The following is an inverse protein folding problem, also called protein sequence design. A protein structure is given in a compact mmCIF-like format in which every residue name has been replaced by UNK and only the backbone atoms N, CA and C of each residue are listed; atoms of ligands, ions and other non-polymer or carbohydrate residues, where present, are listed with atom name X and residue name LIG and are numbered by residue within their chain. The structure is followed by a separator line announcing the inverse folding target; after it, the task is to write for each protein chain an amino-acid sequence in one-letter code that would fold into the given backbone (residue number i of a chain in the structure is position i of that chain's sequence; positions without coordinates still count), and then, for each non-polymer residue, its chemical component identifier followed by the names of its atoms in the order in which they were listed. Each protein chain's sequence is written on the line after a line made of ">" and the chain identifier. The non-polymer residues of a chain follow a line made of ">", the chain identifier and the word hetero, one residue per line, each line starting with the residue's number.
data_IF_031335178044
#
_entry.id   IF_031335178044
#
_cell.length_a   1.000
_cell.length_b   1.000
_cell.length_c   1.000
_cell.angle_alpha   90.00
_cell.angle_beta   90.00
_cell.angle_gamma   90.00
#
_symmetry.space_group_name_H-M   'P 1'
#
loop_
_entity.id
_entity.type
_entity.pdbx_description
1 polymer ?
#
# COMPACT_ATOMS: atom_id res chain seq x y z
N UNK A 1 -79.22 25.86 -56.67
CA UNK A 1 -80.79 26.80 -56.15
C UNK A 1 -80.60 26.41 -54.80
N UNK A 2 -80.64 27.89 -54.39
CA UNK A 2 -80.69 27.70 -52.62
C UNK A 2 -79.60 27.22 -51.90
N UNK A 3 -78.47 27.70 -50.84
CA UNK A 3 -78.90 28.82 -49.90
C UNK A 3 -79.20 28.05 -48.81
N UNK A 4 -78.52 28.39 -47.40
CA UNK A 4 -77.67 29.89 -47.41
C UNK A 4 -78.05 29.30 -45.62
N UNK A 5 -77.22 29.70 -44.70
CA UNK A 5 -77.60 30.35 -43.12
C UNK A 5 -78.29 29.77 -42.17
N UNK A 6 -77.42 29.16 -41.07
CA UNK A 6 -77.39 29.69 -39.83
C UNK A 6 -76.69 29.28 -38.56
N UNK A 7 -75.71 29.25 -38.17
CA UNK A 7 -75.38 28.97 -36.79
C UNK A 7 -76.12 29.49 -35.76
N UNK A 8 -76.54 29.09 -34.01
CA UNK A 8 -74.86 28.95 -33.00
C UNK A 8 -76.28 27.76 -32.27
N UNK A 9 -74.64 27.28 -31.37
CA UNK A 9 -74.80 27.09 -30.34
C UNK A 9 -73.57 27.18 -29.42
N UNK A 10 -73.01 28.00 -29.02
CA UNK A 10 -72.22 28.33 -27.85
C UNK A 10 -72.04 27.31 -26.80
N UNK A 11 -70.46 26.55 -26.55
CA UNK A 11 -70.56 26.24 -25.50
C UNK A 11 -68.50 26.31 -25.08
N UNK A 12 -67.91 27.34 -24.86
CA UNK A 12 -67.20 27.60 -23.53
C UNK A 12 -66.62 26.18 -22.77
N UNK A 13 -65.27 26.21 -22.58
CA UNK A 13 -64.28 27.49 -22.20
C UNK A 13 -63.29 26.03 -22.41
N UNK A 14 -61.52 27.34 -22.92
CA UNK A 14 -60.36 27.10 -23.06
C UNK A 14 -59.88 25.88 -22.06
N UNK A 15 -58.54 25.82 -22.05
CA UNK A 15 -57.03 25.51 -23.07
C UNK A 15 -56.62 24.64 -22.33
N UNK A 16 -55.76 23.50 -22.84
CA UNK A 16 -54.51 22.94 -22.62
C UNK A 16 -53.61 22.84 -23.67
N UNK A 17 -52.59 24.25 -24.08
CA UNK A 17 -51.42 23.98 -24.30
C UNK A 17 -50.76 22.97 -23.78
N UNK A 18 -50.09 21.90 -24.02
CA UNK A 18 -48.75 21.43 -23.87
C UNK A 18 -48.18 20.39 -24.95
N UNK A 19 -47.00 20.86 -25.83
CA UNK A 19 -45.59 20.28 -25.97
C UNK A 19 -45.90 18.93 -26.89
N UNK A 20 -45.84 19.12 -27.93
CA UNK A 20 -44.84 18.12 -28.66
C UNK A 20 -43.99 18.72 -29.38
N UNK A 21 -42.79 18.22 -28.18
CA UNK A 21 -41.55 18.27 -28.71
C UNK A 21 -40.53 16.84 -28.36
N UNK A 22 -40.66 15.78 -28.95
CA UNK A 22 -40.17 14.64 -29.09
C UNK A 22 -39.90 14.10 -30.73
N UNK A 23 -38.54 14.02 -31.11
CA UNK A 23 -37.33 13.58 -30.20
C UNK A 23 -36.18 13.48 -31.12
N UNK A 24 -35.17 14.16 -30.83
CA UNK A 24 -33.86 14.57 -31.62
C UNK A 24 -32.99 14.91 -30.21
N UNK A 25 -32.67 13.51 -29.19
CA UNK A 25 -31.63 14.02 -27.91
C UNK A 25 -30.56 13.25 -29.31
N UNK A 26 -29.36 14.32 -29.73
CA UNK A 26 -27.91 13.36 -29.74
C UNK A 26 -27.70 11.80 -28.76
N UNK A 27 -27.49 11.07 -29.08
CA UNK A 27 -27.23 9.85 -28.30
C UNK A 27 -25.64 10.24 -28.05
N UNK A 28 -25.82 10.92 -26.89
CA UNK A 28 -24.49 11.26 -25.61
C UNK A 28 -24.07 9.71 -25.40
N UNK A 29 -23.00 9.57 -26.16
CA UNK A 29 -22.44 8.05 -26.04
C UNK A 29 -21.74 8.42 -24.33
N UNK A 30 -22.52 7.41 -23.91
CA UNK A 30 -21.94 7.20 -21.96
C UNK A 30 -20.34 6.65 -22.55
N UNK A 31 -19.70 7.51 -21.86
CA UNK A 31 -17.69 7.28 -21.43
C UNK A 31 -18.55 6.31 -20.94
N UNK A 32 -18.40 4.85 -20.68
CA UNK A 32 -18.09 4.07 -19.89
C UNK A 32 -17.67 4.34 -18.57
N UNK A 33 -17.66 4.14 -17.40
CA UNK A 33 -17.16 4.70 -15.95
C UNK A 33 -15.79 3.45 -16.18
N UNK A 34 -14.84 3.27 -16.89
CA UNK A 34 -14.03 2.44 -16.07
C UNK A 34 -13.08 2.77 -15.26
N UNK A 35 -13.11 3.48 -14.75
CA UNK A 35 -12.32 4.72 -13.55
C UNK A 35 -12.21 3.75 -12.39
N UNK A 36 -12.21 2.71 -12.12
CA UNK A 36 -12.23 2.60 -10.76
C UNK A 36 -10.49 1.78 -10.75
N UNK A 37 -10.61 1.11 -11.50
CA UNK A 37 -8.62 0.21 -11.17
C UNK A 37 -7.93 0.52 -12.20
N UNK A 38 -8.20 1.79 -12.25
CA UNK A 38 -6.44 2.41 -13.71
C UNK A 38 -5.50 2.94 -12.73
N UNK A 39 -4.32 2.68 -12.98
CA UNK A 39 -3.16 3.27 -12.63
C UNK A 39 -2.74 3.96 -13.62
N UNK A 40 -2.99 5.66 -13.26
CA UNK A 40 -2.39 6.36 -13.89
C UNK A 40 -1.21 7.20 -13.57
N UNK A 41 -1.07 7.27 -12.14
CA UNK A 41 0.20 8.03 -11.74
C UNK A 41 1.16 7.48 -10.72
N UNK A 42 2.71 7.29 -11.07
CA UNK A 42 3.19 6.82 -10.38
C UNK A 42 4.51 7.68 -9.94
N UNK A 43 4.49 7.64 -8.51
CA UNK A 43 5.30 8.11 -7.71
C UNK A 43 6.89 7.66 -7.84
N UNK A 44 8.04 8.09 -8.20
CA UNK A 44 9.05 6.91 -8.15
C UNK A 44 10.30 7.98 -7.16
N UNK A 45 10.39 7.47 -6.08
CA UNK A 45 11.89 7.62 -5.11
C UNK A 45 12.72 7.94 -5.44
N UNK A 46 14.08 8.51 -5.57
CA UNK A 46 15.55 8.21 -5.48
C UNK A 46 16.03 8.38 -3.75
N UNK A 47 16.41 7.35 -3.10
CA UNK A 47 16.91 7.67 -1.97
C UNK A 47 17.85 8.24 -1.69
N UNK A 48 17.90 8.66 -0.74
CA UNK A 48 18.73 9.71 -0.26
C UNK A 48 19.25 10.92 -1.03
N UNK A 49 19.77 11.69 -0.64
CA UNK A 49 20.33 12.63 -1.60
C UNK A 49 20.73 14.13 -0.89
N UNK A 50 21.38 15.31 -1.56
CA UNK A 50 22.38 15.90 -0.65
C UNK A 50 23.39 16.09 -0.09
N UNK A 51 22.88 15.90 1.14
CA UNK A 51 23.55 15.77 2.49
C UNK A 51 23.59 14.79 3.04
N UNK A 52 22.77 13.53 2.46
CA UNK A 52 22.41 12.44 2.62
C UNK A 52 23.16 11.27 1.53
N UNK A 53 24.78 10.71 1.81
CA UNK A 53 24.52 10.25 0.45
C UNK A 53 24.81 8.51 0.65
N UNK A 54 24.10 8.28 1.71
CA UNK A 54 22.97 6.67 1.84
C UNK A 54 24.62 5.98 2.08
N UNK A 55 24.60 5.06 1.95
CA UNK A 55 25.78 3.90 1.64
C UNK A 55 27.01 4.35 1.41
N UNK A 56 28.23 4.37 1.54
CA UNK A 56 29.15 5.07 0.74
C UNK A 56 30.14 3.76 0.09
N UNK A 57 28.96 2.39 0.35
CA UNK A 57 30.29 1.49 -0.74
C UNK A 57 31.19 1.06 -0.29
N UNK A 58 32.19 0.19 -1.36
CA UNK A 58 33.40 0.20 -0.94
C UNK A 58 34.50 0.90 -0.76
N UNK A 59 34.16 2.28 -0.91
CA UNK A 59 34.56 3.43 -1.47
C UNK A 59 35.90 3.51 -2.63
N UNK A 60 35.77 2.08 -3.68
CA UNK A 60 36.36 2.49 -4.89
C UNK A 60 36.05 3.47 -5.48
N UNK A 61 34.94 4.08 -5.46
CA UNK A 61 34.15 4.69 -6.53
C UNK A 61 33.71 6.26 -5.38
N UNK A 62 34.11 7.49 -6.11
CA UNK A 62 33.41 8.98 -5.48
C UNK A 62 31.98 9.01 -5.28
N UNK A 63 31.41 8.23 -6.59
CA UNK A 63 29.66 8.22 -6.09
C UNK A 63 29.45 7.07 -4.84
N UNK A 64 27.83 7.50 -4.44
CA UNK A 64 27.52 6.73 -3.06
C UNK A 64 26.09 6.29 -3.86
N UNK A 65 25.63 5.44 -2.51
CA UNK A 65 24.17 5.49 -3.06
C UNK A 65 23.10 6.13 -3.49
N UNK A 66 23.10 7.50 -3.04
CA UNK A 66 22.27 8.69 -3.71
C UNK A 66 22.16 8.76 -4.99
N UNK A 67 23.47 8.49 -5.69
CA UNK A 67 23.86 8.95 -7.25
C UNK A 67 23.24 7.75 -8.35
N UNK A 68 23.85 6.36 -7.62
CA UNK A 68 23.15 5.47 -8.18
C UNK A 68 21.29 5.18 -8.25
N UNK A 69 20.89 5.43 -7.30
CA UNK A 69 19.45 5.31 -6.85
C UNK A 69 18.86 6.39 -8.05
N UNK A 70 19.03 7.39 -8.05
CA UNK A 70 19.17 9.00 -8.72
C UNK A 70 19.20 8.61 -10.24
N UNK A 71 20.10 8.18 -10.82
CA UNK A 71 20.68 7.37 -11.78
C UNK A 71 19.28 6.51 -12.39
N UNK A 72 19.12 5.53 -11.41
CA UNK A 72 18.19 4.13 -11.85
C UNK A 72 16.90 4.78 -11.66
N UNK A 73 16.43 5.48 -10.54
CA UNK A 73 15.06 6.72 -11.21
C UNK A 73 14.94 7.01 -11.87
N UNK A 74 15.86 8.17 -12.45
CA UNK A 74 15.14 9.00 -14.09
C UNK A 74 15.40 7.65 -14.80
N UNK A 75 16.01 6.50 -15.07
CA UNK A 75 15.97 5.56 -16.06
C UNK A 75 14.59 5.00 -16.13
N UNK A 76 14.05 4.74 -14.69
CA UNK A 76 12.68 4.08 -14.59
C UNK A 76 11.92 4.64 -15.49
N UNK A 77 11.81 6.49 -14.45
CA UNK A 77 11.19 7.00 -15.33
C UNK A 77 10.95 7.38 -16.48
N UNK A 78 11.87 7.70 -17.45
CA UNK A 78 12.39 7.91 -19.06
C UNK A 78 11.72 6.66 -19.86
N UNK A 79 11.55 5.47 -18.86
CA UNK A 79 11.42 4.08 -19.74
C UNK A 79 9.49 4.02 -19.56
N UNK A 80 8.80 4.43 -18.48
CA UNK A 80 7.62 4.87 -18.24
C UNK A 80 7.09 5.86 -19.16
N UNK A 81 7.73 6.88 -19.32
CA UNK A 81 7.33 8.21 -20.38
C UNK A 81 7.23 7.45 -21.41
N UNK A 82 8.06 6.92 -22.35
CA UNK A 82 8.29 6.57 -23.48
C UNK A 82 6.99 5.99 -23.92
N UNK A 83 6.71 4.98 -22.91
CA UNK A 83 6.09 3.71 -23.13
C UNK A 83 4.88 3.37 -22.54
N UNK A 84 4.79 3.91 -21.58
CA UNK A 84 3.31 4.64 -21.36
C UNK A 84 2.75 6.11 -20.85
N UNK A 85 2.69 6.48 -22.18
CA UNK A 85 2.20 7.71 -21.88
C UNK A 85 0.95 8.09 -21.16
N UNK A 86 0.04 7.10 -21.03
CA UNK A 86 -1.02 7.47 -20.05
C UNK A 86 -0.86 7.18 -18.81
N UNK A 87 0.63 7.26 -18.37
CA UNK A 87 0.88 6.82 -16.93
C UNK A 87 1.65 8.57 -16.57
N UNK A 88 1.29 9.28 -15.81
CA UNK A 88 1.94 10.23 -14.74
C UNK A 88 2.97 9.76 -14.29
N UNK A 89 4.30 10.21 -14.95
CA UNK A 89 5.45 10.56 -14.05
C UNK A 89 5.55 11.31 -12.46
N UNK A 90 5.72 11.53 -11.59
CA UNK A 90 6.33 12.01 -10.45
C UNK A 90 7.43 11.65 -9.61
N UNK A 91 8.76 12.99 -9.79
CA UNK A 91 9.59 12.18 -8.81
C UNK A 91 9.29 12.85 -7.83
N UNK A 92 10.37 12.09 -6.69
CA UNK A 92 10.63 12.98 -5.39
C UNK A 92 11.74 13.92 -5.55
N UNK A 93 12.60 13.77 -5.98
CA UNK A 93 13.82 14.93 -7.01
C UNK A 93 14.59 13.72 -8.32
N UNK A 94 14.58 15.35 -8.46
CA UNK A 94 16.04 14.83 -10.42
C UNK A 94 16.57 15.39 -10.32
N UNK A 95 17.68 15.61 -8.54
CA UNK A 95 18.92 15.96 -8.65
C UNK A 95 19.50 15.72 -7.35
N UNK A 96 20.58 16.21 -6.87
CA UNK A 96 21.16 15.89 -5.82
C UNK A 96 20.53 16.49 -4.69
N UNK A 97 19.52 16.99 -4.64
CA UNK A 97 18.86 17.36 -2.99
C UNK A 97 18.35 16.87 -2.11
N UNK A 98 18.78 16.65 -0.95
CA UNK A 98 17.88 16.02 0.41
C UNK A 98 16.36 16.31 0.38
N UNK A 99 15.22 15.30 0.40
CA UNK A 99 14.61 15.44 0.66
C UNK A 99 13.98 14.70 2.10
N UNK A 100 12.91 15.36 3.00
CA UNK A 100 13.46 14.67 4.30
C UNK A 100 11.85 13.76 3.84
N UNK A 101 12.23 12.00 4.92
CA UNK A 101 11.40 11.08 4.92
C UNK A 101 9.92 11.54 4.52
N UNK A 102 9.02 12.42 5.55
CA UNK A 102 8.13 12.27 5.62
C UNK A 102 7.70 12.98 4.34
N UNK A 103 8.17 14.21 3.78
CA UNK A 103 8.04 15.05 2.57
C UNK A 103 7.94 13.99 1.05
N UNK A 104 8.41 13.06 1.07
CA UNK A 104 8.78 11.77 0.32
C UNK A 104 7.38 11.25 0.40
N UNK A 105 6.79 10.55 1.40
CA UNK A 105 5.37 10.12 1.51
C UNK A 105 4.42 11.13 1.11
N UNK A 106 4.36 12.78 1.81
CA UNK A 106 3.47 13.65 0.99
C UNK A 106 3.86 14.07 -0.35
N UNK A 107 4.76 13.68 -0.99
CA UNK A 107 4.82 13.75 -2.12
C UNK A 107 3.75 13.11 -3.11
N UNK A 108 3.70 11.64 -2.68
CA UNK A 108 3.13 10.51 -3.00
C UNK A 108 0.80 10.63 -2.51
N UNK A 109 1.25 11.17 -1.53
CA UNK A 109 -0.10 11.53 -0.96
C UNK A 109 -1.11 12.54 -1.63
N UNK A 110 -0.18 13.73 -2.14
CA UNK A 110 -0.61 15.07 -2.79
C UNK A 110 -1.17 15.01 -3.95
N UNK A 111 0.02 13.95 -4.49
CA UNK A 111 -0.38 13.50 -6.21
C UNK A 111 -1.62 12.63 -6.59
N UNK A 112 -2.06 11.96 -5.80
CA UNK A 112 -2.67 11.12 -5.76
C UNK A 112 -2.14 9.35 -5.97
N UNK A 113 -1.09 9.17 -5.87
CA UNK A 113 -0.50 8.08 -7.02
C UNK A 113 -0.95 7.10 -6.22
N UNK A 114 -0.91 6.00 -7.29
CA UNK A 114 -1.34 4.94 -7.39
C UNK A 114 -0.73 3.93 -7.10
N UNK A 115 0.72 4.25 -7.34
CA UNK A 115 1.75 3.47 -6.78
C UNK A 115 2.97 3.69 -6.44
N UNK A 116 3.82 3.95 -5.48
CA UNK A 116 5.22 4.31 -5.23
C UNK A 116 6.25 3.39 -4.95
N UNK A 117 6.97 3.77 -5.29
CA UNK A 117 8.76 2.78 -5.69
C UNK A 117 9.59 4.06 -5.30
N UNK A 118 10.29 3.43 -4.16
CA UNK A 118 11.68 4.15 -3.39
C UNK A 118 12.97 3.43 -4.21
N UNK A 119 14.03 3.67 -4.19
CA UNK A 119 14.63 2.86 -5.53
C UNK A 119 16.49 3.29 -3.74
N UNK A 120 16.96 2.12 -3.61
CA UNK A 120 17.86 2.16 -2.84
C UNK A 120 19.15 0.99 -3.27
N UNK A 121 20.47 1.29 -2.38
CA UNK A 121 21.27 0.46 -2.49
C UNK A 121 21.57 -0.03 -1.36
N UNK A 122 21.48 -1.25 -0.68
CA UNK A 122 21.96 -1.87 0.17
C UNK A 122 23.22 -1.80 0.95
N UNK A 123 23.31 -2.32 1.88
CA UNK A 123 24.80 -2.55 2.99
C UNK A 123 24.90 -3.24 3.72
N UNK A 124 26.03 -3.83 4.14
CA UNK A 124 26.03 -5.15 4.74
C UNK A 124 27.45 -4.64 5.71
N UNK A 125 28.03 -5.02 7.12
CA UNK A 125 29.01 -5.37 7.83
C UNK A 125 29.69 -5.77 6.94
N UNK A 126 29.66 -7.27 6.39
CA UNK A 126 30.47 -8.19 5.38
C UNK A 126 30.31 -7.55 4.30
N UNK A 127 31.12 -7.77 3.17
CA UNK A 127 31.25 -7.88 2.09
C UNK A 127 30.69 -9.15 1.29
N UNK A 128 30.26 -9.79 1.88
CA UNK A 128 29.53 -11.45 1.55
C UNK A 128 28.21 -11.07 0.72
N UNK A 129 27.25 -10.24 1.46
CA UNK A 129 25.90 -10.32 1.26
C UNK A 129 26.06 -9.73 -0.68
N UNK A 130 25.26 -10.28 -1.34
CA UNK A 130 24.81 -9.95 -2.64
C UNK A 130 23.29 -10.14 -2.51
N UNK A 131 22.94 -8.98 -4.22
CA UNK A 131 21.54 -9.89 -4.53
C UNK A 131 20.33 -8.83 -4.02
N UNK A 132 19.56 -8.57 -4.73
CA UNK A 132 18.35 -7.84 -4.70
C UNK A 132 17.05 -7.99 -3.49
N UNK A 133 16.45 -7.20 -3.16
CA UNK A 133 15.56 -7.66 -2.04
C UNK A 133 14.73 -6.43 -2.32
N UNK A 134 13.00 -6.41 -1.86
CA UNK A 134 12.26 -5.59 -2.35
C UNK A 134 11.42 -5.72 -1.29
N UNK A 135 10.98 -4.63 -0.47
CA UNK A 135 10.38 -4.13 0.79
C UNK A 135 8.75 -3.62 0.59
N UNK A 136 8.22 -4.68 1.28
CA UNK A 136 6.53 -3.70 1.73
C UNK A 136 6.12 -3.45 3.56
N UNK A 137 5.23 -2.69 3.62
CA UNK A 137 5.18 -2.67 4.64
C UNK A 137 4.56 -3.74 5.59
N UNK A 138 5.19 -3.93 6.75
CA UNK A 138 5.06 -4.63 7.58
C UNK A 138 5.64 -5.31 8.79
N UNK A 139 5.81 -5.83 9.42
CA UNK A 139 6.28 -6.06 10.72
C UNK A 139 7.49 -6.85 10.56
N UNK A 140 8.57 -6.56 11.13
CA UNK A 140 9.60 -7.10 10.92
C UNK A 140 9.64 -8.89 11.28
N UNK A 141 10.15 -9.28 10.07
CA UNK A 141 10.28 -10.83 10.46
C UNK A 141 11.94 -11.28 10.67
N UNK A 142 12.93 -10.11 11.07
CA UNK A 142 13.75 -10.81 11.18
C UNK A 142 14.57 -9.53 11.55
N UNK A 143 15.74 -9.95 12.65
CA UNK A 143 17.05 -8.82 12.75
C UNK A 143 17.73 -8.42 11.63
N UNK A 144 18.03 -8.96 10.87
CA UNK A 144 18.32 -8.31 9.66
C UNK A 144 17.43 -7.18 8.91
N UNK A 145 16.26 -7.92 8.44
CA UNK A 145 15.25 -6.67 8.09
C UNK A 145 14.81 -5.41 8.91
N UNK A 146 15.21 -5.42 10.55
CA UNK A 146 15.30 -4.65 11.47
C UNK A 146 16.37 -3.65 11.00
N UNK A 147 17.65 -4.17 10.68
CA UNK A 147 18.30 -3.47 10.65
C UNK A 147 18.29 -2.68 9.54
N UNK A 148 17.89 -2.82 8.43
CA UNK A 148 18.11 -2.39 7.03
C UNK A 148 17.35 -1.19 7.38
N UNK A 149 16.07 -1.33 7.93
CA UNK A 149 14.77 -0.47 8.13
C UNK A 149 15.55 0.91 9.06
N UNK A 150 15.94 0.68 10.16
CA UNK A 150 17.12 1.30 11.30
C UNK A 150 17.59 2.40 10.57
N UNK A 151 18.81 1.60 9.78
CA UNK A 151 19.89 2.33 8.71
C UNK A 151 19.03 3.81 7.47
N UNK A 152 18.06 2.93 7.13
CA UNK A 152 17.09 3.90 6.02
C UNK A 152 16.15 4.90 6.46
N UNK A 153 15.94 4.80 7.70
CA UNK A 153 14.82 5.22 8.74
C UNK A 153 15.80 6.39 9.49
N UNK A 154 17.24 6.22 9.40
CA UNK A 154 18.39 7.18 10.09
C UNK A 154 18.58 8.64 9.71
N UNK A 155 17.82 8.60 8.11
CA UNK A 155 18.31 10.09 7.32
C UNK A 155 17.15 11.13 8.52
N UNK A 156 16.25 10.54 9.04
CA UNK A 156 15.58 11.11 9.97
C UNK A 156 16.91 12.40 10.68
N UNK A 157 17.53 11.54 11.45
CA UNK A 157 18.95 12.54 11.77
C UNK A 157 19.55 13.68 11.45
N UNK A 158 19.34 13.81 10.01
CA UNK A 158 19.99 15.04 9.24
C UNK A 158 19.01 16.16 9.21
N UNK A 159 17.49 15.51 9.25
CA UNK A 159 16.34 16.67 9.15
C UNK A 159 16.16 18.02 10.43
N UNK A 160 16.22 19.10 10.41
CA UNK A 160 16.01 20.26 11.46
C UNK A 160 14.15 19.94 12.10
N UNK A 161 14.48 20.26 13.28
CA UNK A 161 13.30 19.53 14.01
C UNK A 161 12.70 18.20 14.37
N UNK A 162 13.71 17.52 13.70
CA UNK A 162 13.11 15.85 13.67
C UNK A 162 12.15 15.42 15.45
N UNK A 163 12.71 15.86 16.26
CA UNK A 163 12.27 15.93 17.63
C UNK A 163 11.07 15.91 17.86
N UNK A 164 10.51 16.85 16.95
CA UNK A 164 8.89 17.64 17.00
C UNK A 164 8.14 17.47 15.80
N UNK A 165 8.54 17.06 14.55
CA UNK A 165 8.06 16.27 13.21
C UNK A 165 7.47 15.34 13.27
N UNK A 166 8.39 14.11 13.88
CA UNK A 166 7.87 12.42 14.55
C UNK A 166 7.27 12.27 16.08
N UNK A 167 7.17 13.27 16.72
CA UNK A 167 5.86 13.20 17.51
C UNK A 167 6.50 12.11 18.64
N UNK A 168 7.83 11.57 18.91
CA UNK A 168 8.07 10.74 19.75
C UNK A 168 8.61 9.53 19.13
N UNK A 169 8.31 9.01 17.69
CA UNK A 169 8.76 7.90 17.21
C UNK A 169 9.77 7.32 17.50
N UNK A 170 9.64 6.63 17.87
CA UNK A 170 11.42 5.11 18.27
C UNK A 170 11.25 4.48 16.83
N UNK A 171 12.14 4.19 16.13
CA UNK A 171 12.13 3.33 14.88
C UNK A 171 12.86 1.78 15.99
N UNK A 172 12.61 2.19 16.85
CA UNK A 172 12.78 0.70 17.89
C UNK A 172 11.60 0.36 18.51
N UNK A 173 10.57 0.98 18.63
CA UNK A 173 9.20 0.48 19.03
C UNK A 173 8.11 -0.32 18.34
N UNK A 174 7.95 -1.44 18.40
CA UNK A 174 7.26 -1.72 17.75
C UNK A 174 5.71 -1.88 17.56
N UNK A 175 5.28 -0.91 18.70
CA UNK A 175 3.90 -0.51 18.83
C UNK A 175 3.56 0.40 17.99
N UNK A 176 4.54 0.73 17.50
CA UNK A 176 4.61 2.39 16.40
C UNK A 176 4.35 2.11 14.74
N UNK A 177 5.24 0.84 15.00
CA UNK A 177 5.15 -0.04 13.65
C UNK A 177 3.84 -0.99 13.72
N UNK A 178 3.66 -1.20 14.50
CA UNK A 178 1.97 -2.00 14.35
C UNK A 178 0.80 -0.92 14.04
N UNK A 179 0.13 -0.04 14.20
CA UNK A 179 -0.59 0.83 14.02
C UNK A 179 -0.42 1.44 12.35
N UNK A 180 1.06 1.66 12.21
CA UNK A 180 1.13 2.09 10.47
C UNK A 180 0.97 1.20 9.54
N UNK A 181 1.14 -0.23 10.23
CA UNK A 181 1.03 -1.12 9.10
C UNK A 181 -0.29 -1.64 8.95
N UNK A 182 -1.21 -1.61 10.28
CA UNK A 182 -2.34 -2.00 9.65
C UNK A 182 -2.75 -0.85 9.20
N UNK A 183 -2.56 0.57 8.72
CA UNK A 183 -3.16 1.23 7.84
C UNK A 183 -2.71 0.89 6.47
N UNK A 184 -1.74 0.44 6.02
CA UNK A 184 -0.99 0.12 5.05
C UNK A 184 -2.04 -1.42 4.48
N UNK A 185 -2.42 -1.71 5.18
CA UNK A 185 -2.99 -3.55 5.10
C UNK A 185 -4.28 -3.36 3.43
N UNK A 186 -4.75 -2.48 3.75
CA UNK A 186 -5.23 -2.18 2.64
C UNK A 186 -4.67 -2.32 0.91
N UNK A 187 -3.73 -2.28 0.84
CA UNK A 187 -2.55 -2.19 -0.36
C UNK A 187 -1.70 -3.16 -0.24
N UNK A 188 -1.58 -3.77 0.90
CA UNK A 188 -0.54 -4.88 1.41
C UNK A 188 -0.51 -6.06 0.11
N UNK A 189 -1.27 -6.25 -0.88
CA UNK A 189 -1.84 -7.22 -1.59
C UNK A 189 -1.09 -7.00 -2.78
N UNK A 190 -0.79 -5.28 -3.55
CA UNK A 190 -1.11 -4.70 -4.40
C UNK A 190 0.61 -4.78 -4.54
N UNK A 191 1.43 -4.26 -3.55
CA UNK A 191 2.52 -4.27 -3.05
C UNK A 191 3.23 -5.00 -3.21
N UNK A 192 2.72 -6.39 -2.32
CA UNK A 192 3.26 -7.60 -2.69
C UNK A 192 3.65 -7.94 -3.89
N UNK A 193 2.12 -7.73 -4.65
CA UNK A 193 2.39 -7.90 -6.02
C UNK A 193 3.29 -7.07 -7.04
N UNK A 194 3.75 -5.97 -7.25
CA UNK A 194 4.65 -4.96 -7.48
C UNK A 194 5.75 -5.74 -7.15
N UNK A 195 6.29 -5.73 -5.91
CA UNK A 195 7.73 -6.48 -5.47
C UNK A 195 7.94 -7.90 -6.04
N UNK A 196 6.72 -8.75 -6.13
CA UNK A 196 7.13 -10.02 -6.72
C UNK A 196 7.50 -10.15 -8.37
N UNK A 197 6.82 -8.78 -8.90
CA UNK A 197 6.85 -8.59 -9.99
C UNK A 197 8.34 -8.41 -10.73
N UNK A 198 9.19 -7.16 -9.98
CA UNK A 198 10.34 -7.00 -9.47
C UNK A 198 11.22 -7.54 -10.01
N UNK A 199 11.13 -8.38 -8.21
CA UNK A 199 12.27 -9.71 -8.24
C UNK A 199 12.47 -10.57 -9.13
N UNK A 200 10.86 -11.06 -9.82
CA UNK A 200 11.09 -11.77 -10.86
C UNK A 200 11.59 -11.24 -11.99
N UNK A 201 11.97 -10.22 -12.46
CA UNK A 201 12.24 -9.21 -13.39
C UNK A 201 13.91 -9.11 -13.02
N UNK A 202 14.19 -8.85 -11.78
CA UNK A 202 15.65 -9.30 -11.55
C UNK A 202 16.29 -10.33 -11.95
N UNK A 203 15.91 -11.43 -11.02
CA UNK A 203 15.80 -12.66 -11.50
C UNK A 203 16.24 -13.26 -12.88
N UNK A 204 15.11 -13.17 -13.59
CA UNK A 204 14.85 -14.28 -15.05
C UNK A 204 15.74 -13.24 -15.62
N UNK A 205 15.47 -11.64 -15.80
CA UNK A 205 16.31 -11.09 -16.87
C UNK A 205 17.53 -10.27 -16.56
N UNK A 206 17.53 -9.99 -15.38
CA UNK A 206 19.01 -9.47 -15.12
C UNK A 206 20.20 -10.41 -14.69
N UNK A 207 19.82 -11.44 -14.33
CA UNK A 207 20.21 -12.97 -13.82
C UNK A 207 20.91 -12.42 -12.37
N UNK A 208 20.44 -11.21 -11.35
CA UNK A 208 20.69 -11.30 -9.62
C UNK A 208 20.70 -12.33 -9.25
N UNK A 209 21.01 -12.18 -7.72
CA UNK A 209 20.66 -13.20 -6.82
C UNK A 209 19.37 -12.52 -6.46
N UNK A 210 17.75 -13.49 -5.82
CA UNK A 210 16.66 -13.27 -5.75
C UNK A 210 17.08 -13.24 -4.45
N UNK A 211 16.50 -12.23 -3.65
CA UNK A 211 16.74 -12.76 -2.25
C UNK A 211 15.00 -12.15 -1.38
N UNK A 212 14.33 -12.39 -2.55
CA UNK A 212 12.81 -12.57 -2.41
C UNK A 212 12.11 -10.52 -1.41
N UNK A 213 10.60 -11.20 -1.33
CA UNK A 213 10.33 -9.79 -0.81
C UNK A 213 9.51 -10.10 0.92
N UNK A 214 10.06 -9.18 1.24
CA UNK A 214 10.43 -9.05 2.61
C UNK A 214 9.25 -7.95 3.08
N UNK A 215 8.95 -8.16 4.40
CA UNK A 215 8.19 -6.85 5.51
C UNK A 215 9.42 -6.23 6.15
N UNK A 216 8.98 -5.08 6.44
CA UNK A 216 9.62 -3.88 7.47
C UNK A 216 9.18 -3.10 8.08
N UNK A 217 9.56 -2.03 8.66
CA UNK A 217 8.59 -0.73 9.03
C UNK A 217 9.43 0.47 8.46
N UNK A 218 9.65 0.88 6.96
CA UNK A 218 10.44 1.82 6.57
C UNK A 218 9.58 3.08 6.56
N UNK A 219 10.04 4.06 7.36
CA UNK A 219 9.38 4.83 7.28
C UNK A 219 8.77 5.97 5.66
N UNK A 220 9.84 5.71 4.77
CA UNK A 220 9.59 6.10 3.29
C UNK A 220 8.52 5.60 3.21
N UNK A 221 7.93 4.19 3.11
CA UNK A 221 6.72 3.66 2.64
C UNK A 221 5.38 3.70 3.03
N UNK A 222 5.72 4.00 5.08
CA UNK A 222 4.52 3.73 6.03
C UNK A 222 3.78 4.78 5.92
N UNK A 223 3.67 5.92 5.56
CA UNK A 223 3.03 7.12 5.37
C UNK A 223 2.41 6.95 4.28
N UNK A 224 2.70 6.53 3.20
CA UNK A 224 1.81 6.38 2.08
C UNK A 224 0.11 6.25 1.99
N UNK A 225 -0.41 6.57 0.60
CA UNK A 225 -1.58 6.29 0.64
C UNK A 225 -2.47 5.05 -0.22
N UNK A 226 -1.43 4.80 -1.03
CA UNK A 226 -1.21 3.38 -2.06
C UNK A 226 -0.12 2.52 -1.96
N UNK A 227 -0.55 1.60 -3.13
CA UNK A 227 0.70 1.07 -3.37
C UNK A 227 2.17 1.21 -2.84
N UNK A 228 2.80 0.80 -2.25
CA UNK A 228 3.82 1.19 -2.13
C UNK A 228 5.19 0.27 -1.53
N UNK A 229 6.52 0.30 -2.18
CA UNK A 229 7.16 -0.86 -2.63
C UNK A 229 9.05 0.27 -2.35
N UNK A 230 9.71 -0.40 -1.37
CA UNK A 230 11.39 0.00 -1.20
C UNK A 230 12.24 -1.30 -2.37
N UNK A 231 12.81 -0.81 -3.14
CA UNK A 231 13.73 -1.76 -3.81
C UNK A 231 15.04 -1.60 -3.28
N UNK A 232 15.61 -2.71 -3.09
CA UNK A 232 17.32 -2.83 -2.79
C UNK A 232 17.96 -2.98 -3.89
N UNK A 233 19.02 -2.30 -4.48
CA UNK A 233 19.03 -2.91 -6.18
C UNK A 233 19.88 -3.80 -6.10
N UNK A 234 20.87 -3.74 -5.22
CA UNK A 234 21.68 -4.56 -4.51
C UNK A 234 23.08 -3.98 -3.55
N UNK A 235 23.67 -4.69 -2.78
CA UNK A 235 24.88 -4.64 -2.14
C UNK A 235 26.28 -3.28 -2.24
N UNK A 236 26.03 -2.54 -1.92
CA UNK A 236 27.17 -1.72 -2.38
C UNK A 236 28.72 -1.86 -1.96
N UNK A 237 28.67 -2.94 -0.57
CA UNK A 237 29.40 -3.51 0.41
C UNK A 237 30.06 -4.43 -0.16
N UNK A 238 29.84 -5.07 -1.32
CA UNK A 238 30.03 -5.92 -2.12
C UNK A 238 30.65 -5.58 -3.44
N UNK A 239 31.98 -5.61 -3.57
CA UNK A 239 32.56 -4.96 -4.97
C UNK A 239 32.31 -5.56 -6.12
N UNK A 240 32.10 -6.51 -6.39
CA UNK A 240 31.16 -7.13 -7.77
C UNK A 240 29.87 -6.68 -8.03
N UNK A 241 28.73 -6.35 -6.99
CA UNK A 241 27.82 -5.75 -6.91
C UNK A 241 27.47 -3.92 -6.98
N UNK A 242 28.44 -3.56 -6.21
CA UNK A 242 29.08 -2.54 -6.91
C UNK A 242 29.48 -2.05 -8.60
N UNK A 243 30.55 -2.80 -8.85
CA UNK A 243 31.12 -2.68 -9.77
C UNK A 243 30.02 -2.75 -11.07
N UNK A 244 29.04 -3.64 -11.01
CA UNK A 244 27.97 -3.74 -11.33
C UNK A 244 26.51 -2.48 -11.76
N UNK A 245 26.33 -1.49 -10.74
CA UNK A 245 25.65 -0.98 -9.53
C UNK A 245 25.99 0.62 -10.52
N UNK A 246 27.45 0.57 -10.23
CA UNK A 246 28.14 1.92 -10.98
C UNK A 246 28.12 2.47 -12.23
N UNK A 247 28.41 0.70 -13.15
CA UNK A 247 28.23 0.75 -14.61
C UNK A 247 27.23 1.07 -15.22
N UNK A 248 26.73 1.68 -16.10
CA UNK A 248 26.00 2.19 -16.94
C UNK A 248 24.92 1.19 -17.18
N UNK A 249 25.55 0.06 -17.73
CA UNK A 249 24.64 -1.49 -18.29
C UNK A 249 24.16 -1.63 -17.29
N UNK A 250 24.44 -1.75 -16.01
CA UNK A 250 23.95 -2.08 -14.90
C UNK A 250 22.47 -1.37 -14.34
N UNK A 251 23.08 0.15 -14.79
CA UNK A 251 21.42 0.68 -14.32
C UNK A 251 20.92 0.78 -15.36
N UNK A 252 20.85 0.53 -16.82
CA UNK A 252 20.10 0.24 -17.70
C UNK A 252 19.06 -0.97 -17.00
N UNK A 253 19.83 -1.99 -17.26
CA UNK A 253 19.56 -3.30 -16.84
C UNK A 253 18.17 -3.31 -15.71
N UNK A 254 18.57 -2.60 -14.55
CA UNK A 254 18.05 -2.37 -13.03
C UNK A 254 16.53 -1.70 -13.67
N UNK A 255 17.21 -0.31 -14.30
CA UNK A 255 15.88 0.36 -14.50
C UNK A 255 14.99 -0.62 -15.53
N UNK A 256 15.13 -0.73 -16.54
CA UNK A 256 14.04 -1.87 -17.52
C UNK A 256 13.70 -3.11 -16.57
N UNK A 257 14.28 -3.33 -15.71
CA UNK A 257 13.93 -4.43 -15.03
C UNK A 257 12.46 -4.33 -14.43
N UNK A 258 12.79 -3.25 -13.40
CA UNK A 258 11.74 -2.40 -12.52
C UNK A 258 10.15 -1.30 -12.86
N UNK A 259 10.63 -1.13 -14.33
CA UNK A 259 9.94 -0.79 -16.27
C UNK A 259 9.24 -1.77 -16.33
N UNK A 260 9.41 -2.66 -16.46
CA UNK A 260 8.68 -4.02 -17.05
C UNK A 260 8.03 -4.46 -15.79
N UNK A 261 8.20 -4.56 -14.58
CA UNK A 261 7.59 -5.13 -13.61
C UNK A 261 6.23 -4.19 -13.14
N UNK A 262 6.83 -2.69 -13.26
CA UNK A 262 5.77 -2.14 -13.01
C UNK A 262 4.47 -1.86 -14.19
N UNK A 263 5.17 -2.27 -15.68
CA UNK A 263 4.08 -1.91 -16.55
C UNK A 263 3.34 -3.17 -16.30
N UNK A 264 3.42 -4.57 -15.97
CA UNK A 264 3.09 -5.83 -15.31
C UNK A 264 2.11 -5.49 -14.58
N UNK A 265 2.36 -4.87 -13.73
CA UNK A 265 1.56 -4.38 -12.56
C UNK A 265 0.09 -3.92 -13.01
N UNK A 266 0.83 -2.60 -13.64
CA UNK A 266 -0.58 -2.13 -14.17
C UNK A 266 -1.81 -2.57 -15.21
N UNK A 267 -1.23 -3.32 -15.87
CA UNK A 267 -2.01 -4.51 -16.68
C UNK A 267 -2.76 -5.30 -15.90
N UNK A 268 -2.50 -5.66 -14.68
CA UNK A 268 -3.13 -7.37 -13.72
C UNK A 268 -3.92 -6.34 -13.12
N UNK A 269 -3.81 -4.93 -12.75
CA UNK A 269 -4.49 -3.92 -11.88
C UNK A 269 -5.92 -3.58 -13.04
N UNK A 270 -5.70 -3.36 -14.46
CA UNK A 270 -6.35 -3.05 -14.81
C UNK A 270 -7.32 -3.86 -15.72
N UNK A 271 -6.86 -4.83 -15.79
CA UNK A 271 -7.38 -6.46 -16.39
C UNK A 271 -8.29 -6.89 -15.62
N UNK A 272 -8.22 -6.90 -14.28
CA UNK A 272 -8.94 -7.68 -13.05
C UNK A 272 -8.49 -9.09 -12.91
N UNK A 273 -7.54 -9.46 -14.07
CA UNK A 273 -6.87 -11.00 -13.79
C UNK A 273 -5.93 -11.35 -12.87
N UNK A 274 -6.42 -10.47 -11.62
CA UNK A 274 -5.07 -11.15 -10.11
C UNK A 274 -6.16 -11.82 -9.87
N UNK A 275 -5.96 -12.95 -9.66
CA UNK A 275 -5.67 -14.04 -8.91
C UNK A 275 -4.44 -14.32 -8.31
N UNK A 276 -4.67 -13.40 -6.87
CA UNK A 276 -3.42 -13.75 -6.13
C UNK A 276 -3.18 -15.23 -5.05
N UNK A 277 -2.63 -16.15 -5.99
CA UNK A 277 -2.38 -17.46 -5.18
C UNK A 277 -0.74 -16.95 -4.88
N UNK A 278 -0.22 -16.00 -4.10
CA UNK A 278 0.89 -16.16 -3.77
C UNK A 278 0.91 -15.99 -2.08
N UNK A 279 1.30 -17.49 -2.22
CA UNK A 279 2.10 -17.64 -0.55
C UNK A 279 3.32 -17.55 -0.16
N UNK A 280 3.27 -16.96 0.96
CA UNK A 280 4.72 -16.34 1.59
C UNK A 280 5.71 -17.97 1.80
N UNK A 281 6.22 -18.40 0.83
CA UNK A 281 7.09 -20.02 1.10
C UNK A 281 8.18 -19.78 2.26
N UNK A 282 7.97 -20.51 3.26
CA UNK A 282 8.97 -20.54 4.61
C UNK A 282 8.63 -19.92 5.70
N UNK A 283 6.96 -20.14 6.27
CA UNK A 283 7.34 -20.05 7.59
C UNK A 283 8.20 -21.11 8.88
N UNK A 284 9.16 -20.46 8.78
CA UNK A 284 9.97 -21.33 10.14
C UNK A 284 9.28 -21.11 11.52
N UNK A 285 8.69 -22.36 11.89
CA UNK A 285 8.01 -22.15 13.15
C UNK A 285 8.77 -21.25 14.46
N UNK A 286 8.20 -20.13 15.19
CA UNK A 286 8.98 -19.25 16.24
C UNK A 286 8.76 -20.84 17.49
N UNK A 287 9.58 -21.41 17.58
CA UNK A 287 10.03 -22.05 19.05
C UNK A 287 10.47 -21.08 20.35
N UNK A 288 10.01 -20.52 21.03
CA UNK A 288 10.28 -20.14 22.43
C UNK A 288 9.27 -19.72 23.23
N UNK A 289 8.56 -20.18 24.55
CA UNK A 289 7.52 -19.65 25.34
C UNK A 289 7.45 -18.11 25.69
N UNK A 290 6.26 -17.45 25.42
CA UNK A 290 5.89 -16.15 25.97
C UNK A 290 5.69 -16.29 27.79
N UNK A 291 6.04 -15.26 27.94
CA UNK A 291 5.50 -15.41 29.69
C UNK A 291 4.62 -14.45 29.79
N UNK A 292 3.60 -14.92 31.08
CA UNK A 292 2.35 -15.11 31.24
C UNK A 292 2.21 -13.30 31.45
N UNK A 293 1.52 -12.46 31.11
CA UNK A 293 0.98 -10.80 31.56
C UNK A 293 -0.59 -11.17 32.05
N UNK A 294 -0.64 -10.52 33.07
CA UNK A 294 -1.72 -10.61 33.63
C UNK A 294 -2.69 -9.71 33.24
N UNK A 295 -4.27 -10.23 33.23
CA UNK A 295 -5.48 -9.71 32.88
C UNK A 295 -6.01 -8.82 33.70
N UNK A 296 -6.43 -7.54 32.91
CA UNK A 296 -7.24 -6.33 33.51
C UNK A 296 -8.69 -6.23 33.16
N UNK A 297 -9.44 -5.85 34.36
CA UNK A 297 -10.73 -6.09 34.85
C UNK A 297 -11.67 -5.53 33.54
N UNK A 298 -12.70 -6.02 33.33
CA UNK A 298 -13.41 -5.79 32.77
C UNK A 298 -14.63 -4.80 32.76
N UNK A 299 -14.23 -3.15 32.49
CA UNK A 299 -15.41 -2.69 33.30
C UNK A 299 -14.52 -1.02 32.07
N UNK A 300 -13.92 -0.86 30.98
CA UNK A 300 -13.72 -0.15 30.40
C UNK A 300 -14.85 0.26 28.88
N UNK A 301 -15.41 -0.53 29.10
CA UNK A 301 -16.60 -0.76 28.03
C UNK A 301 -16.66 -0.53 26.72
N UNK A 302 -14.60 -1.03 26.32
CA UNK A 302 -14.34 -1.04 25.08
C UNK A 302 -14.44 -2.94 24.94
N UNK A 303 -14.84 -3.33 23.61
CA UNK A 303 -14.60 -4.11 22.64
C UNK A 303 -13.91 -4.18 21.90
N UNK A 304 -13.46 -5.96 21.79
CA UNK A 304 -12.36 -5.95 20.59
C UNK A 304 -13.31 -6.99 19.99
N UNK A 305 -13.45 -6.94 18.31
CA UNK A 305 -14.31 -7.90 17.24
C UNK A 305 -13.08 -8.08 16.32
N UNK A 306 -13.47 -9.28 15.44
CA UNK A 306 -12.32 -9.78 14.12
C UNK A 306 -13.12 -9.04 13.39
N UNK A 307 -12.73 -8.35 12.24
CA UNK A 307 -13.00 -8.45 10.75
C UNK A 307 -12.46 -9.03 9.96
N UNK A 308 -13.60 -10.31 9.42
CA UNK A 308 -13.23 -11.24 8.36
C UNK A 308 -13.41 -11.00 7.05
N UNK A 309 -14.28 -9.60 6.70
CA UNK A 309 -14.29 -9.58 5.22
C UNK A 309 -14.92 -8.39 5.48
N UNK A 310 -14.94 -7.72 4.03
CA UNK A 310 -15.65 -6.33 3.24
C UNK A 310 -15.69 -6.51 1.99
N UNK A 311 -17.20 -6.36 1.76
CA UNK A 311 -17.88 -6.68 0.62
C UNK A 311 -19.38 -5.26 -0.17
N UNK A 312 -18.67 -4.84 -1.00
CA UNK A 312 -19.75 -4.05 -1.66
C UNK A 312 -21.08 -4.82 -1.67
N UNK A 313 -21.31 -6.48 -2.31
CA UNK A 313 -22.57 -6.78 -2.15
C UNK A 313 -22.99 -7.56 -1.15
N UNK A 314 -24.22 -7.35 -0.58
CA UNK A 314 -24.43 -7.97 1.10
C UNK A 314 -24.28 -9.46 0.92
N UNK A 315 -23.67 -10.07 2.02
CA UNK A 315 -23.18 -11.42 2.05
C UNK A 315 -24.54 -11.72 3.46
N UNK A 316 -25.46 -12.55 3.34
CA UNK A 316 -26.14 -13.10 4.64
C UNK A 316 -24.67 -14.05 5.67
N UNK A 317 -24.88 -13.59 6.71
CA UNK A 317 -24.36 -14.34 7.72
C UNK A 317 -24.43 -15.61 8.15
N UNK A 318 -25.53 -15.77 7.90
CA UNK A 318 -25.64 -17.84 7.90
C UNK A 318 -25.23 -17.97 6.37
N UNK A 319 -24.59 -17.46 5.35
CA UNK A 319 -24.31 -17.75 4.27
C UNK A 319 -23.13 -19.15 4.17
N UNK A 320 -22.93 -19.63 3.77
CA UNK A 320 -21.91 -21.31 3.87
C UNK A 320 -20.60 -20.18 3.75
N UNK A 321 -20.33 -19.59 3.29
CA UNK A 321 -18.60 -18.56 3.47
C UNK A 321 -18.50 -18.32 4.74
N UNK A 322 -19.76 -18.43 5.88
CA UNK A 322 -19.38 -18.03 7.20
C UNK A 322 -19.31 -19.32 8.30
N UNK A 323 -19.12 -20.70 7.49
CA UNK A 323 -20.05 -21.50 8.23
C UNK A 323 -18.41 -21.77 9.30
N UNK A 324 -19.56 -22.04 10.67
CA UNK A 324 -18.57 -22.24 11.53
C UNK A 324 -17.76 -21.53 12.44
N UNK A 325 -18.65 -19.68 11.83
CA UNK A 325 -18.49 -18.80 12.97
C UNK A 325 -19.91 -18.11 13.45
N UNK A 326 -19.63 -17.30 14.25
CA UNK A 326 -20.90 -16.18 14.66
C UNK A 326 -20.19 -15.00 14.38
N UNK A 327 -21.43 -14.51 12.72
CA UNK A 327 -20.76 -13.46 12.05
C UNK A 327 -21.86 -12.12 12.51
N UNK A 328 -21.83 -10.89 12.71
CA UNK A 328 -22.16 -9.70 13.28
C UNK A 328 -21.59 -9.34 11.55
N UNK A 329 -22.71 -8.34 11.06
CA UNK A 329 -23.02 -7.64 9.62
C UNK A 329 -23.43 -6.17 10.35
N UNK A 330 -22.55 -5.69 9.47
CA UNK A 330 -22.76 -4.16 9.95
C UNK A 330 -22.34 -3.19 8.45
N UNK A 331 -23.57 -2.26 8.00
CA UNK A 331 -23.33 -1.37 6.84
C UNK A 331 -22.41 0.37 7.10
N UNK A 332 -21.52 -0.14 6.59
CA UNK A 332 -20.90 1.11 7.08
C UNK A 332 -20.57 1.93 5.53
N UNK A 333 -21.75 2.95 5.04
CA UNK A 333 -21.45 3.78 3.43
C UNK A 333 -22.28 2.78 3.00
N UNK A 334 -21.08 2.65 1.76
CA UNK A 334 -21.53 1.80 0.34
C UNK A 334 -21.40 0.31 0.75
N UNK A 335 -20.37 -0.31 1.59
CA UNK A 335 -19.51 -1.37 1.91
C UNK A 335 -20.16 -2.05 3.27
N UNK A 336 -20.46 -3.60 2.73
CA UNK A 336 -21.03 -4.72 4.22
C UNK A 336 -19.91 -5.02 4.92
N UNK A 337 -19.93 -5.05 6.38
CA UNK A 337 -18.73 -5.57 6.76
C UNK A 337 -19.12 -6.64 7.67
N UNK A 338 -17.99 -7.28 8.42
CA UNK A 338 -18.46 -8.75 8.56
C UNK A 338 -17.55 -9.44 9.85
N UNK A 339 -17.70 -8.94 10.87
CA UNK A 339 -16.92 -9.06 11.93
C UNK A 339 -17.38 -10.46 12.90
N UNK A 340 -16.56 -11.12 13.97
CA UNK A 340 -16.42 -12.16 14.75
C UNK A 340 -15.92 -11.69 16.46
N UNK A 341 -16.58 -12.23 16.94
CA UNK A 341 -15.96 -12.34 18.40
C UNK A 341 -16.59 -10.84 19.32
N UNK A 342 -16.61 -10.90 20.25
CA UNK A 342 -16.64 -9.69 21.44
C UNK A 342 -15.61 -9.38 22.19
N UNK A 343 -14.46 -9.68 22.34
CA UNK A 343 -13.55 -9.82 23.28
C UNK A 343 -13.53 -8.67 24.58
N UNK A 344 -13.44 -8.06 25.60
CA UNK A 344 -12.70 -6.91 26.86
C UNK A 344 -11.72 -6.84 26.45
N UNK A 345 -10.39 -7.80 26.17
CA UNK A 345 -9.26 -7.38 26.05
C UNK A 345 -8.71 -8.27 24.49
N UNK A 346 -7.41 -7.22 24.58
CA UNK A 346 -7.04 -7.60 23.28
C UNK A 346 -6.35 -8.94 23.45
N UNK A 347 -5.78 -10.05 24.04
CA UNK A 347 -5.70 -10.97 24.34
C UNK A 347 -6.55 -11.96 24.24
N UNK A 348 -7.79 -11.85 24.45
CA UNK A 348 -9.04 -12.44 24.10
C UNK A 348 -9.44 -12.61 22.53
N UNK A 349 -9.29 -11.12 22.08
CA UNK A 349 -9.23 -10.90 20.69
C UNK A 349 -8.51 -11.37 19.56
N UNK A 350 -7.02 -11.67 19.71
CA UNK A 350 -6.32 -12.20 19.12
C UNK A 350 -6.58 -14.54 18.99
N UNK A 351 -7.29 -14.71 20.46
CA UNK A 351 -7.57 -16.15 19.85
C UNK A 351 -8.55 -15.97 19.26
N UNK A 352 -9.68 -15.27 19.26
CA UNK A 352 -10.68 -15.31 17.99
C UNK A 352 -10.16 -15.14 16.54
N UNK A 353 -9.50 -14.19 16.51
CA UNK A 353 -8.34 -13.93 15.37
C UNK A 353 -7.47 -15.19 14.47
N UNK A 354 -7.00 -15.87 15.87
CA UNK A 354 -6.36 -17.09 15.15
C UNK A 354 -7.22 -18.02 14.76
N UNK A 355 -8.11 -18.25 15.47
CA UNK A 355 -9.84 -18.85 15.22
C UNK A 355 -9.97 -19.02 13.86
N UNK A 356 -9.93 -17.54 13.47
CA UNK A 356 -10.82 -16.99 12.12
C UNK A 356 -9.98 -17.35 10.53
N UNK A 357 -8.31 -17.23 11.24
CA UNK A 357 -7.39 -17.35 10.42
C UNK A 357 -7.17 -18.81 10.13
N UNK A 358 -7.51 -19.76 11.01
CA UNK A 358 -7.17 -21.03 10.93
C UNK A 358 -8.59 -21.96 10.19
N UNK A 359 -9.85 -21.13 9.97
CA UNK A 359 -10.76 -21.33 9.46
C UNK A 359 -10.67 -20.70 7.64
N UNK A 360 -9.70 -20.43 7.42
CA UNK A 360 -9.27 -19.84 5.64
C UNK A 360 -9.80 -18.34 5.42
N UNK A 361 -9.59 -17.27 6.39
CA UNK A 361 -10.11 -16.12 6.66
C UNK A 361 -8.58 -15.17 7.07
N UNK A 362 -7.58 -15.66 6.12
CA UNK A 362 -6.14 -14.88 6.30
C UNK A 362 -5.90 -13.41 7.31
N UNK A 363 -6.87 -12.56 6.39
CA UNK A 363 -6.59 -11.47 6.06
C UNK A 363 -7.64 -11.59 7.82
N UNK A 364 -8.38 -11.65 8.50
CA UNK A 364 -8.83 -11.47 9.63
C UNK A 364 -7.86 -10.56 10.35
N UNK A 365 -8.38 -9.21 10.90
CA UNK A 365 -7.62 -8.18 11.67
C UNK A 365 -8.80 -7.70 12.97
N UNK A 366 -8.18 -7.74 14.68
CA UNK A 366 -9.05 -7.28 15.11
C UNK A 366 -9.20 -5.76 15.37
N UNK A 367 -10.54 -5.20 15.55
CA UNK A 367 -10.90 -4.05 15.51
C UNK A 367 -11.69 -3.59 16.82
N UNK A 368 -11.81 -2.48 17.56
CA UNK A 368 -11.92 -1.39 18.37
C UNK A 368 -13.29 -0.63 18.69
N UNK A 369 -14.04 -1.43 19.23
CA UNK A 369 -15.33 -0.57 19.45
C UNK A 369 -15.67 -0.36 20.94
N UNK A 370 -15.95 1.13 21.14
CA UNK A 370 -16.81 1.77 22.48
C UNK A 370 -17.88 2.33 22.19
N UNK A 371 -19.25 1.60 22.94
CA UNK A 371 -20.44 2.70 22.38
C UNK A 371 -21.03 2.28 21.66
N UNK A 372 -20.51 1.59 20.85
CA UNK A 372 -21.07 1.01 19.44
C UNK A 372 -20.64 1.69 18.18
N UNK A 373 -19.27 2.83 18.26
CA UNK A 373 -18.17 3.70 17.57
C UNK A 373 -17.30 2.85 17.40
N UNK A 374 -16.42 2.74 16.21
CA UNK A 374 -14.91 2.13 16.19
C UNK A 374 -14.28 3.19 16.92
N UNK A 375 -13.03 3.08 17.26
CA UNK A 375 -12.27 3.67 18.32
C UNK A 375 -11.06 3.10 17.69
N UNK A 376 -9.80 3.84 17.61
CA UNK A 376 -8.76 3.76 17.57
C UNK A 376 -7.73 2.65 18.14
N UNK A 377 -7.25 1.69 17.85
CA UNK A 377 -7.12 0.51 18.61
C UNK A 377 -6.31 0.51 19.85
N UNK A 378 -4.79 1.75 19.68
CA UNK A 378 -4.46 2.01 20.74
C UNK A 378 -4.83 2.67 21.84
N UNK A 379 -5.44 3.90 21.39
CA UNK A 379 -6.96 4.26 22.41
C UNK A 379 -7.41 3.08 22.86
N UNK A 380 -7.74 1.99 22.49
CA UNK A 380 -8.90 1.17 23.08
C UNK A 380 -8.17 0.38 23.86
N UNK A 381 -6.88 0.08 23.77
CA UNK A 381 -5.80 -0.98 24.84
C UNK A 381 -5.81 -0.26 25.98
N UNK A 382 -5.30 1.20 25.66
CA UNK A 382 -4.88 2.02 26.91
C UNK A 382 -5.95 2.19 27.82
N UNK A 383 -7.40 2.47 27.40
CA UNK A 383 -8.54 2.66 28.00
C UNK A 383 -8.63 0.95 28.95
N UNK A 384 -8.11 0.10 28.34
CA UNK A 384 -8.67 -1.12 28.77
C UNK A 384 -6.97 -1.50 29.52
N UNK A 385 -6.13 -0.91 29.73
CA UNK A 385 -5.17 -1.43 30.37
C UNK A 385 -5.01 -0.49 31.92
N UNK A 386 -6.01 0.78 31.61
CA UNK A 386 -6.08 2.10 32.98
C UNK A 386 -7.49 2.12 32.82
N UNK A 387 -8.52 1.57 33.22
CA UNK A 387 -9.92 1.40 32.88
C UNK A 387 -10.80 2.52 33.26
#
# INVERSE_FOLDING_TARGET
>A
MAGGLLVPAHRAWWPLALLAVLLCAPAMAQKSASSANRVATVVLDAGHGGKDPGNLGTKRYKTTEKDIALAVTLLVGQYIKENLPDVKVVYTREDDRFIELMERSNIANRNKADAFISIHCNANKSADPHGCETYVMGLHKTQANMQVAMKENESILLEADHALKYDGYDPKDPESMIALSLRQNAYLDHSLLLSSLIQDQFKDRVGRTDRGVKQAGFLVICYTTMPAVLVELGFLTNAEEEDFLQSKKGQEYMASAIYRAFKEYKNQIEHKDVNLDISPETAAKPDTPAAPVKEPDGNSGVRFKVQIATTAKRIPADSPRFKGLEVEETKAGELWKYSVGNATDLAGAREVQAACKAKGFDGAFITAWKDGERIDLRQAVTLVRDP
#
